data_IF_650033615281
#
_entry.id   IF_650033615281
#
_cell.length_a   1.000
_cell.length_b   1.000
_cell.length_c   1.000
_cell.angle_alpha   90.00
_cell.angle_beta   90.00
_cell.angle_gamma   90.00
#
_symmetry.space_group_name_H-M   'P 1'
#
loop_
_entity.id
_entity.type
_entity.pdbx_description
1 polymer ?
#
# COMPACT_ATOMS: atom_id res chain seq x y z
N UNK A 1 21.66 -65.26 -54.30
CA UNK A 1 21.12 -65.12 -53.33
C UNK A 1 21.06 -63.83 -52.92
N UNK A 2 19.72 -63.12 -52.43
CA UNK A 2 20.16 -61.91 -52.63
C UNK A 2 19.31 -61.51 -50.59
N UNK A 3 19.89 -61.22 -50.15
CA UNK A 3 19.58 -61.04 -48.79
C UNK A 3 18.68 -60.12 -48.46
N UNK A 4 17.03 -59.91 -48.10
CA UNK A 4 16.34 -59.14 -47.88
C UNK A 4 16.52 -58.75 -46.35
N UNK A 5 17.14 -57.09 -46.33
CA UNK A 5 17.03 -57.17 -44.64
C UNK A 5 15.91 -56.17 -44.76
N UNK A 6 14.79 -56.68 -44.08
CA UNK A 6 13.41 -56.03 -42.88
C UNK A 6 14.20 -54.77 -42.17
N UNK A 7 13.66 -53.81 -42.72
CA UNK A 7 13.86 -52.63 -41.23
C UNK A 7 12.16 -52.58 -40.86
N UNK A 8 12.14 -52.50 -39.41
CA UNK A 8 11.27 -52.94 -38.80
C UNK A 8 10.91 -51.19 -38.16
N UNK A 9 10.20 -50.53 -38.39
CA UNK A 9 9.81 -49.03 -38.33
C UNK A 9 9.08 -49.35 -37.14
N UNK A 10 9.81 -48.91 -35.66
CA UNK A 10 9.21 -48.34 -34.46
C UNK A 10 8.87 -47.02 -34.35
N UNK A 11 6.95 -47.29 -34.46
CA UNK A 11 6.63 -45.85 -34.04
C UNK A 11 6.57 -45.61 -32.54
N UNK A 12 7.37 -44.76 -32.58
CA UNK A 12 7.47 -44.28 -30.69
C UNK A 12 6.37 -43.19 -31.03
N UNK A 13 4.90 -43.80 -30.12
CA UNK A 13 4.05 -43.26 -29.68
C UNK A 13 3.89 -42.29 -28.94
N UNK A 14 4.84 -40.40 -29.28
CA UNK A 14 4.73 -39.82 -28.41
C UNK A 14 3.09 -39.15 -27.89
N UNK A 15 2.80 -39.22 -26.55
CA UNK A 15 2.13 -39.48 -25.75
C UNK A 15 1.84 -37.69 -24.76
N UNK A 16 2.43 -36.74 -25.97
CA UNK A 16 2.67 -35.64 -25.28
C UNK A 16 1.34 -36.00 -24.21
N UNK A 17 2.06 -35.69 -22.59
CA UNK A 17 1.24 -35.25 -21.86
C UNK A 17 0.70 -33.70 -21.92
N UNK A 18 -0.12 -33.39 -22.48
CA UNK A 18 -1.27 -31.97 -22.69
C UNK A 18 -1.50 -32.12 -21.06
N UNK A 19 -0.35 -30.99 -20.54
CA UNK A 19 -0.63 -30.05 -19.49
C UNK A 19 -2.07 -29.33 -19.67
N UNK A 20 -2.97 -29.93 -19.21
CA UNK A 20 -4.36 -29.54 -18.87
C UNK A 20 -4.39 -28.28 -18.47
N UNK A 21 -3.61 -26.96 -18.97
CA UNK A 21 -3.63 -25.37 -18.24
C UNK A 21 -5.47 -26.01 -18.29
N UNK A 22 -5.95 -25.90 -17.02
CA UNK A 22 -6.81 -25.41 -16.34
C UNK A 22 -6.87 -23.73 -16.40
N UNK A 23 -7.70 -22.72 -17.40
CA UNK A 23 -8.14 -21.66 -17.49
C UNK A 23 -8.74 -21.48 -16.32
N UNK A 24 -7.90 -21.70 -15.10
CA UNK A 24 -8.94 -21.01 -13.57
C UNK A 24 -9.05 -19.44 -13.82
N UNK A 25 -10.74 -19.41 -14.04
CA UNK A 25 -10.56 -18.36 -13.92
C UNK A 25 -10.62 -17.11 -13.01
N UNK A 26 -9.83 -16.15 -13.09
CA UNK A 26 -9.34 -15.03 -12.29
C UNK A 26 -10.07 -14.99 -11.51
N UNK A 27 -9.81 -15.42 -10.04
CA UNK A 27 -10.56 -15.62 -8.91
C UNK A 27 -10.54 -14.23 -8.75
N UNK A 28 -9.51 -13.11 -8.57
CA UNK A 28 -9.03 -11.90 -8.74
C UNK A 28 -9.22 -10.60 -9.47
N UNK A 29 -10.01 -9.46 -9.18
CA UNK A 29 -9.99 -8.88 -9.73
C UNK A 29 -8.73 -8.11 -10.54
N UNK A 30 -7.54 -8.32 -8.59
CA UNK A 30 -6.56 -7.68 -9.18
C UNK A 30 -5.38 -8.29 -9.58
N UNK A 31 -4.26 -8.00 -9.95
CA UNK A 31 -3.05 -8.91 -10.60
C UNK A 31 -2.16 -9.42 -10.14
N UNK A 32 -1.71 -8.63 -8.52
CA UNK A 32 -1.35 -9.32 -7.37
C UNK A 32 -2.54 -9.14 -6.08
N UNK A 33 -2.27 -10.11 -5.68
CA UNK A 33 -2.97 -10.48 -4.36
C UNK A 33 -1.66 -11.43 -3.33
N UNK A 34 -2.05 -10.52 -2.42
CA UNK A 34 -1.32 -11.46 -1.24
C UNK A 34 -1.60 -11.04 0.48
N UNK A 35 -1.42 -12.38 0.81
CA UNK A 35 -2.38 -12.14 2.51
C UNK A 35 -1.04 -13.28 3.66
N UNK A 36 -0.25 -11.59 4.09
CA UNK A 36 0.47 -12.67 5.51
C UNK A 36 -0.46 -12.29 6.50
N UNK A 37 -0.75 -13.75 7.57
CA UNK A 37 -0.85 -13.95 8.90
C UNK A 37 0.30 -13.19 9.88
N UNK A 38 0.38 -12.66 10.11
CA UNK A 38 1.02 -11.74 11.12
C UNK A 38 1.07 -12.31 12.64
N UNK A 39 0.05 -12.98 12.73
CA UNK A 39 0.27 -13.55 14.31
C UNK A 39 1.03 -15.07 14.12
N UNK A 40 0.74 -15.50 13.05
CA UNK A 40 1.47 -17.35 13.07
C UNK A 40 2.60 -16.74 12.10
N UNK A 41 3.18 -15.38 11.87
CA UNK A 41 4.37 -15.73 10.86
C UNK A 41 4.21 -16.03 9.42
N UNK A 42 3.21 -16.24 8.70
CA UNK A 42 3.39 -17.23 7.88
C UNK A 42 2.54 -16.59 6.46
N UNK A 43 2.59 -16.48 5.33
CA UNK A 43 2.02 -16.21 4.21
C UNK A 43 0.78 -17.47 4.10
N UNK A 44 -0.55 -16.69 4.06
CA UNK A 44 -1.52 -17.51 3.37
C UNK A 44 -1.90 -17.34 2.05
N UNK A 45 -1.80 -16.54 1.32
CA UNK A 45 -2.09 -16.52 -0.13
C UNK A 45 -1.51 -15.49 -0.64
N UNK A 46 -0.78 -16.45 -1.72
CA UNK A 46 0.18 -16.01 -3.06
C UNK A 46 -0.16 -15.93 -3.70
N UNK A 47 -0.74 -14.65 -4.59
CA UNK A 47 -0.77 -14.90 -6.52
C UNK A 47 -0.55 -13.34 -6.73
N UNK A 48 0.70 -14.14 -7.42
CA UNK A 48 1.69 -12.73 -7.82
C UNK A 48 2.31 -12.10 -7.27
N UNK A 49 2.79 -11.92 -5.54
CA UNK A 49 3.21 -11.63 -4.53
C UNK A 49 4.18 -10.38 -5.37
N UNK A 50 5.08 -10.82 -6.29
CA UNK A 50 6.65 -10.59 -6.26
C UNK A 50 6.46 -9.91 -7.56
N UNK A 51 5.46 -9.65 -8.46
CA UNK A 51 5.41 -8.99 -9.00
C UNK A 51 5.42 -7.36 -9.00
N UNK A 52 6.28 -7.18 -9.98
CA UNK A 52 6.26 -5.37 -9.94
C UNK A 52 5.48 -4.60 -10.57
N UNK A 53 4.68 -3.32 -9.63
CA UNK A 53 3.42 -2.80 -9.99
C UNK A 53 3.54 -1.46 -9.71
N UNK A 54 3.37 -0.23 -10.32
CA UNK A 54 3.35 0.57 -9.44
C UNK A 54 2.15 0.46 -8.25
N UNK A 55 2.37 1.17 -6.91
CA UNK A 55 1.77 0.64 -5.78
C UNK A 55 0.81 2.67 -5.50
N UNK A 56 0.78 3.63 -5.96
CA UNK A 56 0.27 4.54 -6.26
C UNK A 56 0.60 5.44 -4.84
N UNK A 57 -0.40 5.61 -4.39
CA UNK A 57 -0.43 6.20 -2.78
C UNK A 57 -0.01 5.12 -1.71
N UNK A 58 0.03 4.04 -1.87
CA UNK A 58 0.54 3.21 -0.98
C UNK A 58 2.06 3.46 -0.53
N UNK A 59 2.57 4.49 -1.48
CA UNK A 59 4.29 4.47 -0.98
C UNK A 59 4.41 5.36 0.10
N UNK A 60 2.94 6.30 0.40
CA UNK A 60 3.15 7.14 1.39
C UNK A 60 2.81 6.31 2.72
N UNK A 61 2.89 4.70 2.90
CA UNK A 61 3.28 3.49 4.18
C UNK A 61 4.66 3.69 4.41
N UNK A 62 5.86 4.03 3.20
CA UNK A 62 6.75 3.74 3.58
C UNK A 62 7.09 5.24 3.61
N UNK A 63 7.34 6.17 3.18
CA UNK A 63 6.54 8.09 3.65
C UNK A 63 7.03 8.14 5.37
N UNK A 64 5.36 7.86 5.21
CA UNK A 64 5.04 7.51 7.41
C UNK A 64 6.50 6.49 8.05
N UNK A 65 6.56 5.44 7.30
CA UNK A 65 7.70 4.93 8.22
C UNK A 65 9.12 5.97 8.58
N UNK A 66 9.59 6.65 7.52
CA UNK A 66 10.86 6.91 6.88
C UNK A 66 10.89 8.17 7.97
N UNK A 67 9.57 9.05 7.82
CA UNK A 67 9.31 10.45 8.34
C UNK A 67 9.24 10.05 9.98
N UNK A 68 8.82 9.03 10.48
CA UNK A 68 8.75 8.75 11.61
C UNK A 68 10.18 8.77 12.50
N UNK A 69 10.95 8.05 11.77
CA UNK A 69 12.22 7.54 12.11
C UNK A 69 13.27 8.67 11.73
N UNK A 70 13.03 9.86 11.00
CA UNK A 70 13.85 10.99 11.40
C UNK A 70 13.54 11.79 12.01
N UNK A 71 12.27 12.16 11.71
CA UNK A 71 11.71 12.75 13.27
C UNK A 71 12.05 12.33 14.85
N UNK A 72 12.53 11.24 14.98
CA UNK A 72 12.88 11.06 16.54
C UNK A 72 14.14 11.64 16.30
N UNK A 73 15.50 11.04 15.25
CA UNK A 73 16.68 11.26 15.42
C UNK A 73 16.66 12.55 15.88
N UNK A 74 15.57 13.76 15.00
CA UNK A 74 15.87 15.03 15.03
C UNK A 74 15.58 15.08 16.76
N UNK A 75 14.94 14.42 17.42
CA UNK A 75 15.02 15.26 18.58
C UNK A 75 13.39 15.20 18.77
N UNK A 76 12.28 15.44 17.58
CA UNK A 76 11.22 15.74 17.16
C UNK A 76 10.25 14.46 17.78
N UNK A 77 8.80 15.23 18.53
CA UNK A 77 7.63 13.98 18.54
C UNK A 77 6.66 14.28 17.93
N UNK A 78 5.40 13.54 18.11
CA UNK A 78 3.77 14.18 17.28
C UNK A 78 3.70 15.26 17.58
N UNK A 79 4.04 15.58 18.65
CA UNK A 79 3.19 17.14 19.33
C UNK A 79 3.52 18.37 18.88
N UNK A 80 5.46 18.39 18.09
CA UNK A 80 5.91 19.14 17.64
C UNK A 80 5.26 19.84 16.36
N UNK A 81 5.39 21.04 16.30
CA UNK A 81 4.94 21.70 15.33
C UNK A 81 5.31 21.17 13.87
N UNK A 82 4.63 20.83 13.02
CA UNK A 82 4.59 21.36 11.69
C UNK A 82 3.79 22.22 10.36
N UNK A 83 4.71 22.67 9.61
CA UNK A 83 4.13 23.41 8.72
C UNK A 83 3.63 22.34 7.51
N UNK A 84 2.58 23.08 6.44
CA UNK A 84 2.16 22.55 5.08
C UNK A 84 2.98 23.55 4.09
N UNK A 85 4.10 23.31 3.18
CA UNK A 85 4.86 23.82 2.70
C UNK A 85 4.40 24.76 1.21
N UNK A 86 4.72 25.97 0.99
CA UNK A 86 3.66 25.92 -0.46
C UNK A 86 4.16 25.25 -1.51
N UNK A 87 5.39 24.44 -1.67
CA UNK A 87 6.24 23.61 -2.15
C UNK A 87 5.21 22.71 -2.68
N UNK A 88 5.05 21.82 -1.40
CA UNK A 88 4.00 20.50 -1.46
C UNK A 88 2.74 20.98 -1.71
N UNK A 89 1.98 22.03 -1.49
CA UNK A 89 0.56 22.33 -2.28
C UNK A 89 0.54 22.62 -3.63
N UNK A 90 1.68 23.25 -4.47
CA UNK A 90 2.28 23.34 -5.68
C UNK A 90 2.36 22.10 -6.34
N UNK A 91 3.51 21.58 -6.22
CA UNK A 91 3.52 19.96 -6.36
C UNK A 91 1.75 19.49 -6.39
N UNK A 92 1.14 19.35 -5.40
CA UNK A 92 -0.24 18.64 -5.91
C UNK A 92 -1.31 19.19 -6.58
N UNK A 93 -1.22 20.44 -6.47
CA UNK A 93 -2.22 21.24 -7.15
C UNK A 93 -1.91 21.13 -8.75
N UNK A 94 -0.71 20.99 -9.51
CA UNK A 94 -0.10 20.48 -10.88
C UNK A 94 -0.69 19.31 -11.02
N UNK A 95 -0.68 18.15 -9.67
CA UNK A 95 -1.32 16.36 -9.99
C UNK A 95 -2.06 16.63 -9.73
N UNK A 96 -3.36 17.53 -9.86
CA UNK A 96 -4.59 17.46 -9.37
C UNK A 96 -4.73 16.19 -8.01
N UNK A 97 -3.90 16.19 -7.39
CA UNK A 97 -4.29 14.80 -6.33
C UNK A 97 -5.30 15.72 -5.14
N UNK A 98 -5.34 15.01 -4.25
CA UNK A 98 -6.44 15.17 -3.21
C UNK A 98 -5.60 16.00 -2.33
N UNK A 99 -6.01 17.20 -1.14
CA UNK A 99 -6.18 17.75 -0.04
C UNK A 99 -7.08 17.85 0.80
N UNK A 100 -7.09 17.54 2.21
CA UNK A 100 -8.24 17.80 3.06
C UNK A 100 -8.14 19.23 3.62
N UNK A 101 -7.34 20.10 3.15
CA UNK A 101 -7.79 21.57 3.19
C UNK A 101 -6.79 22.29 4.04
N UNK A 102 -5.75 22.12 4.44
CA UNK A 102 -4.90 22.45 4.71
C UNK A 102 -4.33 23.92 3.91
N UNK A 103 -3.87 25.14 4.56
CA UNK A 103 -3.40 26.44 3.64
C UNK A 103 -2.11 26.52 3.84
N UNK A 104 -1.52 26.84 2.70
CA UNK A 104 -0.13 27.00 2.38
C UNK A 104 0.53 27.74 4.04
N UNK A 105 1.47 27.37 4.40
CA UNK A 105 2.00 28.01 5.52
C UNK A 105 1.37 27.79 6.75
N UNK A 106 0.43 27.02 6.94
CA UNK A 106 -0.30 26.83 7.70
C UNK A 106 0.58 25.72 9.27
N UNK A 107 0.49 26.32 10.32
CA UNK A 107 0.88 25.61 11.16
C UNK A 107 0.16 24.47 12.13
N UNK A 108 0.24 23.17 12.19
CA UNK A 108 -0.32 22.61 12.71
C UNK A 108 0.48 21.40 13.55
N UNK A 109 0.36 20.25 14.34
CA UNK A 109 1.02 19.23 14.94
C UNK A 109 1.15 17.78 13.66
N UNK A 110 2.80 18.15 13.95
CA UNK A 110 3.35 17.08 13.49
C UNK A 110 2.28 15.66 12.85
N UNK A 111 1.27 15.01 14.27
CA UNK A 111 0.60 14.12 14.55
C UNK A 111 -0.75 14.33 13.33
N UNK A 112 -0.86 15.53 12.59
CA UNK A 112 -2.10 16.14 12.03
C UNK A 112 -1.86 15.79 10.28
N UNK A 113 -0.54 15.98 10.27
CA UNK A 113 -0.24 16.04 9.11
C UNK A 113 0.00 14.49 8.78
N UNK A 114 0.70 14.03 9.51
CA UNK A 114 0.66 12.14 9.33
C UNK A 114 -0.51 11.53 8.98
N UNK A 115 -1.67 11.89 9.96
CA UNK A 115 -2.81 11.36 9.72
C UNK A 115 -4.00 11.71 8.67
N UNK A 116 -3.34 13.06 8.13
CA UNK A 116 -4.02 13.73 7.07
C UNK A 116 -3.59 12.95 5.85
N UNK A 117 -2.02 12.16 5.93
CA UNK A 117 -1.54 11.54 4.63
C UNK A 117 -2.11 10.28 4.52
N UNK A 118 -2.30 9.23 5.70
CA UNK A 118 -2.77 8.04 5.74
C UNK A 118 -4.03 7.92 5.56
N UNK A 119 -4.65 8.69 6.49
CA UNK A 119 -6.44 8.46 6.48
C UNK A 119 -7.00 8.78 5.56
N UNK A 120 -6.86 10.06 4.56
CA UNK A 120 -7.17 10.72 3.45
C UNK A 120 -6.79 10.81 2.71
N UNK A 121 -5.21 10.23 2.38
CA UNK A 121 -4.29 10.26 1.34
C UNK A 121 -3.50 11.99 1.01
N UNK A 122 -3.86 12.25 1.64
CA UNK A 122 -3.54 14.04 1.93
C UNK A 122 -1.69 13.65 0.87
N UNK A 123 -1.68 14.50 -0.31
CA UNK A 123 -0.54 14.90 -1.15
C UNK A 123 0.68 15.65 -0.71
N UNK A 124 -0.50 16.69 -0.03
CA UNK A 124 0.56 18.08 0.32
C UNK A 124 0.98 17.59 1.88
N UNK A 125 0.40 17.12 2.66
CA UNK A 125 0.86 16.88 3.75
C UNK A 125 2.22 15.52 3.62
N UNK A 126 2.02 14.79 2.70
CA UNK A 126 3.13 13.32 2.60
C UNK A 126 4.46 14.77 1.95
N UNK A 127 4.64 15.64 1.04
CA UNK A 127 4.78 16.17 0.74
C UNK A 127 5.95 16.95 1.31
N UNK A 128 5.07 17.85 2.49
CA UNK A 128 5.23 18.99 3.40
C UNK A 128 6.22 18.02 4.66
N UNK A 129 6.09 16.97 4.78
CA UNK A 129 6.70 16.05 5.95
C UNK A 129 8.04 15.50 5.51
N UNK A 130 7.94 14.98 3.94
CA UNK A 130 9.07 14.87 3.37
C UNK A 130 10.00 15.75 3.30
N UNK A 131 9.83 17.21 3.09
CA UNK A 131 10.29 18.45 2.72
C UNK A 131 11.06 18.78 4.41
N UNK A 132 10.35 18.64 5.35
CA UNK A 132 10.35 19.06 7.13
C UNK A 132 11.71 18.30 6.73
N UNK A 133 11.06 17.05 7.11
CA UNK A 133 12.61 15.57 7.66
C UNK A 133 13.69 15.27 6.41
N UNK A 134 13.36 15.60 5.69
CA UNK A 134 14.38 15.82 4.56
C UNK A 134 15.26 16.75 4.10
N UNK A 135 14.84 18.26 4.23
CA UNK A 135 15.38 18.89 3.84
C UNK A 135 14.99 19.06 2.42
N UNK A 136 14.76 18.48 1.38
CA UNK A 136 14.31 18.68 0.51
C UNK A 136 13.74 16.99 -0.44
N UNK A 137 12.75 17.20 -1.08
CA UNK A 137 11.91 15.80 -1.79
C UNK A 137 12.65 14.66 -2.63
N UNK A 138 14.09 15.33 -2.84
CA UNK A 138 14.95 14.68 -3.53
C UNK A 138 15.99 13.54 -2.54
N UNK A 139 16.28 13.99 -1.67
CA UNK A 139 16.88 13.66 -0.58
C UNK A 139 16.11 12.87 0.63
N UNK A 140 14.91 12.91 0.91
CA UNK A 140 14.02 12.44 1.39
C UNK A 140 13.73 11.03 1.25
N UNK A 141 13.09 10.87 -0.57
CA UNK A 141 13.17 10.17 -1.52
C UNK A 141 14.52 8.77 -1.34
N UNK A 142 15.81 9.70 -1.59
CA UNK A 142 16.72 8.59 -1.38
C UNK A 142 17.00 8.03 -0.10
N UNK A 143 16.60 8.52 1.47
CA UNK A 143 16.17 8.04 2.69
C UNK A 143 15.28 7.15 2.95
N UNK A 144 14.28 6.92 2.05
CA UNK A 144 12.78 5.96 1.71
C UNK A 144 13.59 4.68 0.94
N UNK A 145 14.32 4.98 -0.10
CA UNK A 145 14.95 3.76 -0.71
C UNK A 145 16.07 2.86 0.03
N UNK A 146 16.66 3.96 0.72
CA UNK A 146 17.81 3.35 1.67
C UNK A 146 16.99 2.72 3.16
N UNK A 147 16.65 2.91 3.22
CA UNK A 147 15.28 2.56 4.17
C UNK A 147 14.87 0.86 3.51
N UNK A 148 14.23 1.18 2.60
CA UNK A 148 13.78 0.41 1.58
C UNK A 148 14.66 -1.17 1.35
N UNK A 149 16.07 -0.45 1.40
CA UNK A 149 17.08 -1.16 1.05
C UNK A 149 17.25 -2.25 2.79
N UNK A 150 17.58 -1.15 4.29
CA UNK A 150 17.98 -2.05 5.23
C UNK A 150 16.72 -3.33 5.86
N UNK A 151 15.55 -2.71 5.34
CA UNK A 151 14.38 -3.58 5.65
C UNK A 151 14.36 -4.64 4.61
N UNK A 152 15.08 -4.39 3.47
CA UNK A 152 14.85 -5.86 2.79
C UNK A 152 13.59 -5.96 1.38
N UNK A 153 13.55 -4.88 1.40
CA UNK A 153 12.26 -4.20 -0.20
C UNK A 153 13.18 -4.70 -1.34
N UNK A 154 13.15 -5.95 -1.81
CA UNK A 154 14.65 -6.05 -2.77
C UNK A 154 13.82 -5.95 -3.96
N UNK A 155 12.47 -5.83 -4.60
CA UNK A 155 11.69 -5.45 -5.68
C UNK A 155 10.73 -4.24 -5.14
N UNK A 156 11.24 -3.17 -4.60
CA UNK A 156 11.01 -2.00 -4.27
C UNK A 156 11.52 -0.94 -4.72
N UNK A 157 11.37 0.27 -5.55
CA UNK A 157 11.91 1.53 -5.61
C UNK A 157 11.21 2.29 -5.87
N UNK A 158 11.40 3.69 -5.10
CA UNK A 158 10.30 5.19 -4.85
C UNK A 158 11.01 6.33 -5.39
N UNK A 159 10.27 6.83 -6.19
CA UNK A 159 10.63 8.27 -7.02
C UNK A 159 9.97 9.31 -6.40
N UNK A 160 8.66 9.46 -5.57
CA UNK A 160 8.23 10.30 -5.09
C UNK A 160 7.49 10.11 -3.56
N UNK A 161 7.39 10.91 -2.49
CA UNK A 161 7.02 10.59 -0.89
C UNK A 161 5.42 10.35 -1.23
N UNK A 162 4.46 10.87 -2.19
CA UNK A 162 3.25 10.96 -2.50
C UNK A 162 2.67 9.68 -3.12
N UNK A 163 3.70 9.46 -3.96
CA UNK A 163 3.15 7.89 -4.99
C UNK A 163 2.46 8.17 -6.23
N UNK A 164 2.33 9.29 -6.48
CA UNK A 164 2.18 9.85 -7.96
C UNK A 164 3.37 9.09 -8.50
N UNK A 165 2.84 8.84 -9.78
CA UNK A 165 3.36 8.04 -10.77
C UNK A 165 4.64 8.84 -11.38
N UNK A 166 6.19 8.05 -10.99
CA UNK A 166 6.88 8.33 -11.95
C UNK A 166 7.90 7.51 -12.27
N UNK A 167 8.47 7.52 -13.85
CA UNK A 167 8.88 6.45 -14.17
C UNK A 167 10.32 5.92 -13.24
N UNK A 168 10.45 4.56 -12.95
CA UNK A 168 11.13 4.29 -12.37
C UNK A 168 10.32 3.35 -10.87
N UNK A 169 9.44 4.08 -10.44
CA UNK A 169 8.42 3.75 -9.30
C UNK A 169 8.06 2.51 -9.30
N UNK A 170 7.93 1.87 -8.51
CA UNK A 170 7.26 0.34 -8.03
C UNK A 170 7.11 -0.61 -7.14
N UNK A 171 6.73 -1.03 -6.57
CA UNK A 171 7.02 -2.04 -5.40
C UNK A 171 6.10 -3.77 -5.93
N UNK A 172 6.25 -4.63 -4.84
CA UNK A 172 5.32 -5.87 -5.07
C UNK A 172 4.06 -6.18 -3.78
N UNK A 173 3.55 -6.52 -3.53
CA UNK A 173 2.16 -6.91 -2.59
C UNK A 173 3.61 -7.65 -1.44
N UNK A 174 4.02 -8.54 -1.75
CA UNK A 174 5.30 -8.96 -0.60
C UNK A 174 5.70 -7.93 -0.01
N UNK A 175 6.35 -7.30 -0.62
CA UNK A 175 7.28 -5.75 -0.11
C UNK A 175 6.27 -5.21 0.41
N UNK A 176 5.25 -4.68 -0.03
CA UNK A 176 4.41 -3.80 0.62
C UNK A 176 3.90 -4.62 2.33
N UNK A 177 3.36 -5.60 2.22
CA UNK A 177 3.19 -6.37 3.23
C UNK A 177 4.47 -6.09 4.38
N UNK A 178 5.54 -6.89 3.88
CA UNK A 178 6.93 -6.70 4.60
C UNK A 178 6.92 -5.24 5.11
N UNK A 179 7.02 -4.04 4.49
CA UNK A 179 6.92 -2.60 4.84
C UNK A 179 5.84 -2.54 6.16
N UNK A 180 4.70 -3.32 5.81
CA UNK A 180 3.81 -2.71 7.00
C UNK A 180 3.78 -3.97 8.08
N UNK A 181 4.46 -5.05 7.89
CA UNK A 181 5.15 -6.08 8.97
C UNK A 181 5.60 -5.70 9.85
N UNK A 182 6.88 -4.67 8.95
CA UNK A 182 7.84 -4.28 10.42
C UNK A 182 7.68 -3.06 10.92
N UNK A 183 6.99 -1.73 10.05
CA UNK A 183 6.41 -0.81 10.57
C UNK A 183 5.27 -0.83 11.71
N UNK A 184 4.68 -1.98 11.91
CA UNK A 184 3.44 -1.99 12.92
C UNK A 184 4.08 -2.25 14.06
N UNK A 185 5.03 -2.69 14.44
CA UNK A 185 5.87 -2.76 15.57
C UNK A 185 5.80 -1.38 16.40
N UNK A 186 6.01 -0.57 15.42
CA UNK A 186 6.59 0.94 15.81
C UNK A 186 4.63 1.41 16.76
N UNK A 187 4.40 2.02 17.52
CA UNK A 187 3.38 2.20 18.30
C UNK A 187 2.63 3.37 17.62
N UNK A 188 3.91 4.69 17.50
CA UNK A 188 3.36 5.90 16.64
C UNK A 188 2.49 5.39 15.13
N UNK A 189 3.32 4.37 14.06
CA UNK A 189 2.89 4.10 13.30
C UNK A 189 1.59 3.13 12.92
N UNK A 190 1.33 2.73 14.22
CA UNK A 190 0.41 1.96 14.35
C UNK A 190 -0.73 2.62 14.76
N UNK A 191 -0.82 3.21 16.00
CA UNK A 191 -1.56 4.47 16.13
C UNK A 191 -2.17 4.92 15.02
N UNK A 192 -1.27 6.07 13.85
CA UNK A 192 -1.27 6.54 12.60
C UNK A 192 -2.63 5.42 11.66
N UNK A 193 -2.00 4.73 11.45
CA UNK A 193 -2.65 3.59 10.45
C UNK A 193 -3.69 2.76 11.00
N UNK A 194 -3.97 2.42 12.10
CA UNK A 194 -5.01 2.07 12.65
C UNK A 194 -6.38 3.22 13.25
N UNK A 195 -6.12 4.56 13.07
CA UNK A 195 -6.90 5.48 13.11
C UNK A 195 -8.24 5.49 12.93
N UNK A 196 -9.11 5.15 13.55
CA UNK A 196 -10.71 5.56 12.68
C UNK A 196 -10.98 6.46 12.32
N UNK A 197 -10.89 7.51 12.78
CA UNK A 197 -11.84 8.75 13.09
C UNK A 197 -10.50 10.02 13.96
N UNK A 198 -10.38 11.37 13.38
CA UNK A 198 -9.56 12.44 14.14
C UNK A 198 -9.99 13.53 13.80
N UNK A 199 -9.53 14.47 14.76
CA UNK A 199 -9.87 15.56 14.59
C UNK A 199 -8.49 16.29 14.83
N UNK A 200 -7.98 17.48 14.07
CA UNK A 200 -6.65 17.59 14.09
C UNK A 200 -6.95 18.97 15.33
N UNK A 201 -5.69 18.94 15.33
CA UNK A 201 -5.42 20.69 16.84
C UNK A 201 -6.31 21.77 15.92
N UNK A 202 -6.59 22.62 16.86
CA UNK A 202 -7.66 24.20 16.39
C UNK A 202 -6.23 25.09 15.55
N UNK A 203 -6.12 25.29 14.79
CA UNK A 203 -5.62 26.68 13.98
C UNK A 203 -6.76 27.72 14.01
N UNK A 204 -5.94 28.95 13.34
CA UNK A 204 -6.64 30.44 13.07
C UNK A 204 -7.35 29.97 11.98
N UNK A 205 -6.86 29.31 10.88
CA UNK A 205 -7.77 28.64 9.92
C UNK A 205 -9.07 27.89 10.15
N UNK A 206 -8.40 27.06 10.90
CA UNK A 206 -9.65 25.98 11.22
C UNK A 206 -9.54 26.05 12.39
N UNK A 207 -10.42 26.74 13.15
CA UNK A 207 -11.08 26.94 14.76
C UNK A 207 -11.47 25.74 15.32
N UNK A 208 -12.44 24.70 14.90
CA UNK A 208 -12.90 23.84 14.72
C UNK A 208 -12.18 22.45 14.53
N UNK A 209 -10.67 22.70 14.02
CA UNK A 209 -9.86 21.57 13.46
C UNK A 209 -10.35 21.00 12.39
N UNK A 210 -9.84 20.27 11.48
CA UNK A 210 -10.02 19.24 10.11
C UNK A 210 -10.69 17.68 10.77
N UNK A 211 -11.98 17.63 10.24
CA UNK A 211 -12.08 15.99 10.60
C UNK A 211 -12.07 15.12 9.42
N UNK A 212 -11.45 14.50 9.73
CA UNK A 212 -10.82 13.17 9.19
C UNK A 212 -11.20 11.99 9.65
N UNK A 213 -11.22 10.92 8.66
CA UNK A 213 -12.01 9.20 8.58
C UNK A 213 -11.09 8.75 7.68
N UNK A 214 -10.75 7.66 8.48
CA UNK A 214 -9.98 6.77 7.41
C UNK A 214 -10.79 6.29 6.27
N UNK A 215 -10.52 6.16 4.94
CA UNK A 215 -11.35 6.04 3.73
C UNK A 215 -11.58 4.45 3.53
N UNK A 216 -10.67 3.65 4.16
CA UNK A 216 -10.73 2.10 4.29
C UNK A 216 -11.33 1.53 4.68
N UNK A 217 -11.41 2.48 6.40
CA UNK A 217 -12.24 1.49 7.39
C UNK A 217 -13.78 1.72 7.22
N UNK A 218 -14.11 3.29 6.61
CA UNK A 218 -15.10 3.67 6.39
C UNK A 218 -15.65 2.92 5.13
N UNK A 219 -14.97 2.73 4.17
CA UNK A 219 -15.57 2.01 2.97
C UNK A 219 -16.07 0.71 3.44
N UNK A 220 -15.07 -0.14 4.43
CA UNK A 220 -15.32 -1.69 4.54
C UNK A 220 -15.97 -1.48 5.49
N UNK A 221 -16.70 0.03 6.72
CA UNK A 221 -18.05 -0.49 7.33
C UNK A 221 -18.95 -0.54 6.78
N UNK A 222 -19.41 -0.08 5.55
CA UNK A 222 -20.21 -0.57 4.49
C UNK A 222 -20.99 -1.72 3.97
N UNK A 223 -19.75 -2.71 4.26
CA UNK A 223 -20.13 -4.52 3.63
C UNK A 223 -20.93 -5.02 5.34
N UNK A 224 -21.66 -5.00 5.08
CA UNK A 224 -22.69 -5.55 6.01
C UNK A 224 -22.35 -7.00 6.60
N UNK A 225 -21.73 -7.86 5.59
CA UNK A 225 -22.28 -9.55 5.42
C UNK A 225 -20.21 -10.19 5.57
N UNK A 226 -19.71 -8.78 6.46
CA UNK A 226 -18.04 -9.06 6.14
C UNK A 226 -17.87 -10.12 7.93
N UNK A 227 -16.85 -11.49 7.68
CA UNK A 227 -16.37 -12.03 8.05
C UNK A 227 -15.30 -11.95 9.27
N UNK A 228 -14.62 -10.62 8.99
CA UNK A 228 -13.28 -9.96 9.76
C UNK A 228 -13.77 -8.47 10.16
N UNK A 229 -12.69 -8.04 10.93
CA UNK A 229 -12.09 -6.68 11.07
C UNK A 229 -11.60 -6.29 10.32
N UNK A 230 -11.76 -4.79 9.58
CA UNK A 230 -10.85 -3.91 9.42
C UNK A 230 -10.18 -3.03 10.55
N UNK A 231 -8.91 -3.05 10.88
CA UNK A 231 -8.39 -1.99 11.90
C UNK A 231 -7.64 -1.28 11.28
N UNK A 232 -7.05 -1.31 10.12
CA UNK A 232 -6.72 0.16 9.36
C UNK A 232 -6.14 -0.28 7.97
N UNK A 233 -6.24 0.81 6.78
CA UNK A 233 -5.58 -0.02 5.66
C UNK A 233 -5.42 1.99 4.99
N UNK A 234 -4.88 1.57 3.52
CA UNK A 234 -4.46 2.52 2.56
C UNK A 234 -4.70 2.06 1.87
N UNK A 235 -5.62 3.24 0.66
CA UNK A 235 -5.78 2.94 -0.75
C UNK A 235 -4.44 3.72 -1.52
N UNK A 236 -4.65 3.53 -2.49
CA UNK A 236 -3.96 3.57 -3.59
C UNK A 236 -4.51 3.61 -5.32
N UNK A 237 -4.32 4.70 -6.10
CA UNK A 237 -4.59 5.12 -7.02
C UNK A 237 -3.84 5.75 -8.01
N UNK A 238 -3.48 5.58 -9.10
CA UNK A 238 -3.48 6.33 -10.38
C UNK A 238 -3.64 5.65 -11.51
N UNK A 239 -3.78 6.63 -12.73
CA UNK A 239 -4.04 5.49 -13.87
C UNK A 239 -3.01 4.30 -14.81
N UNK A 240 -1.51 4.56 -13.94
CA UNK A 240 -0.88 3.49 -14.20
C UNK A 240 -0.38 1.99 -13.42
N UNK A 241 -1.52 2.79 -12.34
CA UNK A 241 -1.43 1.50 -10.91
C UNK A 241 -3.04 0.57 -10.68
N UNK A 242 -3.35 1.66 -11.53
CA UNK A 242 -4.79 1.22 -11.56
C UNK A 242 -5.01 1.17 -9.18
N UNK A 243 -6.40 0.76 -9.55
CA UNK A 243 -7.04 0.24 -8.12
C UNK A 243 -5.97 -0.55 -6.72
N UNK A 244 -5.63 -0.17 -5.98
CA UNK A 244 -4.68 -1.22 -4.95
C UNK A 244 -4.63 -0.39 -3.30
N UNK A 245 -4.71 -1.79 -2.87
CA UNK A 245 -5.08 -1.55 -1.14
C UNK A 245 -4.16 -2.10 -0.62
N UNK A 246 -4.19 -1.75 0.53
CA UNK A 246 -3.01 -2.23 2.04
C UNK A 246 -4.43 -2.37 2.98
N UNK A 247 -4.26 -3.24 4.16
CA UNK A 247 -5.17 -3.49 5.15
C UNK A 247 -4.88 -4.44 5.80
N UNK A 248 -4.72 -4.15 7.41
CA UNK A 248 -5.01 -4.99 8.45
C UNK A 248 -5.93 -5.46 8.99
N UNK A 249 -6.24 -6.43 8.81
CA UNK A 249 -7.72 -6.81 9.34
C UNK A 249 -7.47 -8.16 10.64
N UNK A 250 -8.43 -8.09 11.28
CA UNK A 250 -8.68 -9.69 12.40
C UNK A 250 -9.77 -10.42 11.96
N UNK A 251 -9.37 -11.46 12.12
CA UNK A 251 -10.40 -12.84 11.85
C UNK A 251 -10.07 -13.81 13.02
N UNK A 252 -11.19 -14.46 13.67
CA UNK A 252 -10.82 -15.44 15.09
C UNK A 252 -9.78 -15.23 15.41
N UNK A 253 -9.51 -13.76 15.92
CA UNK A 253 -8.18 -13.33 17.37
C UNK A 253 -6.85 -12.97 16.65
N UNK A 254 -6.97 -13.64 15.23
CA UNK A 254 -5.88 -13.34 14.18
C UNK A 254 -5.55 -12.86 13.03
N UNK A 255 -4.24 -12.01 13.34
CA UNK A 255 -4.03 -10.12 12.67
C UNK A 255 -3.45 -10.71 11.13
N UNK A 256 -4.05 -10.27 9.95
CA UNK A 256 -3.88 -10.27 8.69
C UNK A 256 -3.06 -9.14 7.79
N UNK A 257 -2.25 -9.03 7.07
CA UNK A 257 -1.84 -7.81 6.51
C UNK A 257 -2.63 -8.39 5.00
N UNK A 258 -3.04 -7.78 4.19
CA UNK A 258 -3.89 -8.08 3.10
C UNK A 258 -3.43 -7.30 2.14
N UNK A 259 -2.64 -7.33 1.13
CA UNK A 259 -2.15 -6.70 0.26
C UNK A 259 -2.99 -6.91 -1.03
N UNK A 260 -3.18 -6.33 -2.19
CA UNK A 260 -4.00 -6.05 -3.45
C UNK A 260 -4.06 -5.15 -4.29
N UNK A 261 -2.69 -5.64 -5.55
CA UNK A 261 -2.33 -4.68 -6.32
C UNK A 261 -2.84 -4.83 -7.73
N UNK A 262 -2.91 -3.42 -8.61
CA UNK A 262 -3.14 -3.33 -9.95
C UNK A 262 -4.93 -4.30 -10.38
N UNK A 263 -5.52 -3.46 -10.00
CA UNK A 263 -6.91 -3.74 -9.99
C UNK A 263 -7.54 -2.65 -11.06
N UNK A 264 -7.59 -2.97 -12.62
CA UNK A 264 -7.94 -1.66 -13.68
C UNK A 264 -9.39 -2.42 -14.05
N UNK A 265 -10.32 -2.01 -13.47
CA UNK A 265 -11.92 -1.96 -13.76
C UNK A 265 -12.46 -3.32 -13.61
N UNK A 266 -12.01 -4.23 -13.33
CA UNK A 266 -12.45 -5.39 -13.08
C UNK A 266 -13.44 -5.63 -12.04
N UNK A 267 -14.08 -6.09 -12.03
CA UNK A 267 -15.03 -6.06 -10.74
C UNK A 267 -16.14 -4.27 -10.65
N UNK A 268 -15.93 -3.90 -11.68
CA UNK A 268 -16.36 -2.13 -11.32
C UNK A 268 -15.82 -1.77 -10.71
N UNK A 269 -15.95 -0.09 -9.56
CA UNK A 269 -15.26 0.36 -8.97
C UNK A 269 -14.58 -0.07 -7.37
N UNK A 270 -14.96 -1.62 -7.16
CA UNK A 270 -14.80 -1.98 -5.67
C UNK A 270 -14.15 -3.11 -5.76
N UNK A 271 -13.55 -3.69 -7.04
CA UNK A 271 -12.56 -4.95 -7.18
C UNK A 271 -11.43 -5.38 -6.45
N UNK A 272 -10.91 -4.38 -5.93
CA UNK A 272 -9.98 -4.49 -5.59
C UNK A 272 -10.55 -4.49 -3.55
N UNK A 273 -11.31 -4.13 -3.60
CA UNK A 273 -12.30 -4.70 -2.33
C UNK A 273 -12.77 -5.82 -2.13
N UNK A 274 -13.41 -6.15 -3.20
CA UNK A 274 -13.68 -7.61 -3.49
C UNK A 274 -13.13 -8.68 -3.63
N UNK A 275 -11.96 -7.89 -3.58
CA UNK A 275 -10.80 -9.32 -3.67
C UNK A 275 -10.03 -9.42 -2.29
N UNK A 276 -10.34 -8.72 -1.31
CA UNK A 276 -9.86 -8.53 0.21
C UNK A 276 -10.61 -9.28 0.71
N UNK A 277 -12.37 -9.01 0.66
CA UNK A 277 -13.38 -9.76 1.17
C UNK A 277 -13.06 -11.34 0.54
N UNK A 278 -12.60 -11.65 -0.52
CA UNK A 278 -12.68 -12.81 -1.31
C UNK A 278 -11.49 -13.65 -0.35
N UNK A 279 -10.23 -12.63 -0.41
CA UNK A 279 -9.22 -13.56 0.36
C UNK A 279 -9.50 -13.85 1.71
N UNK A 280 -10.02 -13.13 2.46
CA UNK A 280 -10.44 -13.05 4.06
C UNK A 280 -11.50 -14.35 3.75
N UNK A 281 -12.09 -14.30 3.05
CA UNK A 281 -13.43 -15.70 3.25
C UNK A 281 -12.81 -17.21 3.19
N UNK A 282 -11.26 -17.16 2.26
CA UNK A 282 -10.85 -18.24 1.89
C UNK A 282 -10.05 -18.87 2.99
N UNK A 283 -9.20 -17.48 3.88
CA UNK A 283 -8.34 -17.95 5.04
C UNK A 283 -9.85 -18.95 6.12
N UNK A 284 -9.54 -20.44 6.06
CA UNK A 284 -9.91 -21.18 7.31
C UNK A 284 -9.25 -20.56 8.94
N UNK A 285 -10.43 -20.36 9.51
CA UNK A 285 -10.01 -19.80 11.04
C UNK A 285 -8.70 -20.87 11.53
#
# INVERSE_FOLDING_TARGET
>A
MVAIVSFMCFFISDRGTGECRSRSKDIYNSKSVYVYNLTDGKVSIDVNGNKKLPIASLTKLMTCRKALIIMRSKGLGLDDSGQVSEEAVNIVKRQKEFMVGYDVDESTDLRDLFYAMIMRSDGACANSIAIMMGGNINHFVSEMNDEASVIGLSNTHYETPDGVYKKGEYSTASDVAKLLKESLSDKDYYKIFTMMTYVSTKTERHPDGIKLSNDVISAFNKYKRKNFKVLGGKFGYTQEAGKSIAVLAEKNGKKYIVITLGCYNKGGNHGHMDDVLTAMKKISG
#
